data_IF_370773794046
#
_entry.id   IF_370773794046
#
_cell.length_a   1.000
_cell.length_b   1.000
_cell.length_c   1.000
_cell.angle_alpha   90.00
_cell.angle_beta   90.00
_cell.angle_gamma   90.00
#
_symmetry.space_group_name_H-M   'P 1'
#
loop_
_entity.id
_entity.type
_entity.pdbx_description
1 polymer ?
#
# COMPACT_ATOMS: atom_id res chain seq x y z
N UNK A 1 -16.35 7.82 -16.82
CA UNK A 1 -15.34 8.63 -16.08
C UNK A 1 -14.06 7.85 -16.13
N UNK A 2 -13.14 8.99 -16.75
CA UNK A 2 -12.09 7.81 -16.69
C UNK A 2 -11.48 7.50 -15.13
N UNK A 3 -10.79 6.16 -15.40
CA UNK A 3 -10.46 6.11 -13.91
C UNK A 3 -8.95 5.84 -14.11
N UNK A 4 -8.07 5.87 -12.54
CA UNK A 4 -6.99 5.49 -12.60
C UNK A 4 -6.81 5.10 -11.46
N UNK A 5 -5.18 4.63 -11.00
CA UNK A 5 -5.04 3.77 -9.93
C UNK A 5 -4.12 5.10 -9.03
N UNK A 6 -4.21 5.03 -7.95
CA UNK A 6 -3.14 5.80 -7.03
C UNK A 6 -2.31 5.82 -6.48
N UNK A 7 -0.80 5.87 -7.11
CA UNK A 7 0.51 5.72 -6.93
C UNK A 7 0.60 5.90 -5.09
N UNK A 8 0.44 6.88 -4.26
CA UNK A 8 0.44 7.41 -3.37
C UNK A 8 0.22 6.09 -1.99
N UNK A 9 -0.75 5.45 -2.23
CA UNK A 9 -0.71 3.88 -1.44
C UNK A 9 0.41 2.89 -1.41
N UNK A 10 1.54 3.45 -2.20
CA UNK A 10 2.89 2.85 -2.23
C UNK A 10 3.49 3.38 -0.51
N UNK A 11 3.36 4.49 -0.62
CA UNK A 11 3.91 5.17 0.84
C UNK A 11 3.39 4.33 2.00
N UNK A 12 2.22 4.03 2.20
CA UNK A 12 1.76 3.07 3.26
C UNK A 12 2.00 1.88 3.46
N UNK A 13 3.10 1.18 2.33
CA UNK A 13 3.47 -0.19 2.21
C UNK A 13 4.74 -0.10 3.10
N UNK A 14 5.65 1.19 2.85
CA UNK A 14 6.95 1.54 3.76
C UNK A 14 6.80 1.95 4.98
N UNK A 15 5.88 2.55 5.37
CA UNK A 15 4.91 3.30 6.63
C UNK A 15 4.54 1.68 7.07
N UNK A 16 3.93 0.76 6.74
CA UNK A 16 4.73 -0.41 6.80
C UNK A 16 4.99 -1.25 7.49
N UNK A 17 5.78 -1.21 6.60
CA UNK A 17 7.36 -1.91 6.92
C UNK A 17 8.15 -1.26 8.02
N UNK A 18 7.81 0.04 8.39
CA UNK A 18 8.88 0.72 9.42
C UNK A 18 8.15 0.25 10.94
N UNK A 19 6.19 0.31 10.95
CA UNK A 19 5.75 -0.15 12.02
C UNK A 19 6.44 -1.52 12.60
N UNK A 20 6.02 -2.71 11.47
CA UNK A 20 6.33 -4.00 11.74
C UNK A 20 8.15 -3.84 12.20
N UNK A 21 8.66 -3.16 11.48
CA UNK A 21 9.96 -3.12 12.39
C UNK A 21 10.06 -2.75 13.70
N UNK A 22 9.56 -1.42 14.11
CA UNK A 22 9.25 -1.04 15.43
C UNK A 22 8.99 -2.39 16.25
N UNK A 23 7.88 -3.24 16.18
CA UNK A 23 7.23 -3.68 16.86
C UNK A 23 8.22 -5.34 16.66
N UNK A 24 8.89 -5.67 15.85
CA UNK A 24 10.02 -6.86 15.73
C UNK A 24 10.97 -6.28 17.05
N UNK A 25 11.41 -4.88 16.92
CA UNK A 25 12.58 -4.36 18.09
C UNK A 25 12.13 -4.20 19.71
N UNK A 26 10.93 -4.14 19.70
CA UNK A 26 10.31 -4.04 20.94
C UNK A 26 9.78 -4.60 22.02
N UNK A 27 8.86 -6.00 21.88
CA UNK A 27 8.43 -6.87 22.98
C UNK A 27 8.57 -8.49 22.76
N UNK A 28 8.48 -8.81 23.96
CA UNK A 28 8.69 -10.33 24.73
C UNK A 28 7.55 -11.17 24.64
N UNK A 29 6.17 -9.95 24.82
CA UNK A 29 4.83 -10.49 24.96
C UNK A 29 3.63 -10.60 24.07
N UNK A 30 3.60 -9.57 23.00
CA UNK A 30 2.08 -9.39 22.10
C UNK A 30 2.12 -10.07 20.85
N UNK A 31 3.23 -10.91 20.44
CA UNK A 31 3.17 -11.43 19.02
C UNK A 31 2.09 -12.25 18.28
N UNK A 32 1.54 -12.65 19.36
CA UNK A 32 0.48 -13.49 18.92
C UNK A 32 -0.52 -12.63 18.22
N UNK A 33 -1.09 -11.46 19.04
CA UNK A 33 -1.69 -10.67 18.41
C UNK A 33 -1.50 -9.76 16.60
N UNK A 34 -0.02 -9.13 16.66
CA UNK A 34 0.26 -8.66 15.73
C UNK A 34 -0.02 -9.35 14.36
N UNK A 35 1.04 -10.55 14.77
CA UNK A 35 0.82 -11.89 13.62
C UNK A 35 -0.88 -12.03 13.08
N UNK A 36 -2.16 -12.23 13.88
CA UNK A 36 -2.80 -12.14 13.55
C UNK A 36 -3.57 -10.58 12.58
N UNK A 37 -3.36 -9.38 13.18
CA UNK A 37 -3.47 -8.22 12.42
C UNK A 37 -2.92 -8.26 11.35
N UNK A 38 -1.95 -8.62 11.37
CA UNK A 38 -0.95 -8.16 9.60
C UNK A 38 -1.34 -8.52 8.61
N UNK A 39 -2.03 -10.14 8.19
CA UNK A 39 -2.60 -10.16 6.86
C UNK A 39 -3.82 -9.31 6.43
N UNK A 40 -4.68 -9.07 7.62
CA UNK A 40 -5.77 -7.96 7.57
C UNK A 40 -5.36 -6.32 7.44
N UNK A 41 -4.33 -6.24 7.94
CA UNK A 41 -3.73 -4.88 7.73
C UNK A 41 -2.76 -4.54 6.04
N UNK A 42 -2.51 -6.07 5.71
CA UNK A 42 -1.64 -6.19 3.81
C UNK A 42 -2.95 -6.45 3.07
N UNK A 43 -4.27 -7.41 3.33
CA UNK A 43 -4.98 -7.10 2.60
C UNK A 43 -6.25 -5.51 2.22
N UNK A 44 -6.15 -4.61 3.48
CA UNK A 44 -7.12 -3.39 3.10
C UNK A 44 -5.49 -2.60 2.16
N UNK A 45 -4.48 -2.38 2.45
CA UNK A 45 -3.44 -1.58 1.77
C UNK A 45 -3.50 -2.40 0.43
N UNK A 46 -4.01 -3.61 -0.32
CA UNK A 46 -3.65 -4.40 -1.19
C UNK A 46 -5.29 -3.58 -2.06
N UNK A 47 -6.35 -3.68 -0.93
CA UNK A 47 -7.23 -2.90 -1.99
C UNK A 47 -7.42 -1.81 -2.22
N UNK A 48 -6.48 -0.86 -1.38
CA UNK A 48 -6.18 0.61 -1.37
C UNK A 48 -5.62 1.04 -2.91
N UNK A 49 -4.71 -0.02 -3.44
CA UNK A 49 -4.32 0.02 -4.96
C UNK A 49 -4.78 -0.48 -5.51
N UNK A 50 -5.49 -1.46 -5.68
CA UNK A 50 -5.94 -2.12 -6.38
C UNK A 50 -7.03 -1.46 -7.04
N UNK A 51 -7.85 -0.55 -5.97
CA UNK A 51 -9.22 -0.21 -6.47
C UNK A 51 -9.15 1.18 -7.04
N UNK A 52 -10.03 1.32 -8.74
CA UNK A 52 -9.44 2.15 -9.51
C UNK A 52 -10.70 3.47 -9.04
N UNK A 53 -9.62 4.63 -8.95
CA UNK A 53 -10.10 5.86 -8.53
C UNK A 53 -10.54 7.02 -10.08
N UNK A 54 -11.85 7.67 -9.62
CA UNK A 54 -11.65 8.70 -10.53
C UNK A 54 -10.76 9.41 -10.52
N UNK A 55 -10.02 10.01 -11.82
CA UNK A 55 -9.29 10.75 -12.58
C UNK A 55 -8.72 12.06 -11.75
N UNK A 56 -10.24 12.76 -11.37
CA UNK A 56 -10.37 13.90 -11.11
C UNK A 56 -10.14 14.23 -9.55
N UNK A 57 -9.98 13.16 -8.87
CA UNK A 57 -9.93 12.94 -7.30
C UNK A 57 -8.55 12.68 -6.96
N UNK A 58 -7.12 11.95 -7.99
CA UNK A 58 -6.19 11.84 -7.87
C UNK A 58 -5.40 12.93 -8.84
N UNK A 59 -4.48 13.54 -8.50
CA UNK A 59 -3.33 14.20 -8.97
C UNK A 59 -2.52 13.38 -9.97
N UNK A 60 -2.48 14.18 -11.10
CA UNK A 60 -1.68 13.98 -12.14
C UNK A 60 -0.33 13.51 -11.74
N UNK A 61 0.30 13.92 -11.20
CA UNK A 61 1.77 13.13 -10.86
C UNK A 61 1.47 12.00 -10.36
N UNK A 62 0.76 11.43 -9.63
CA UNK A 62 0.38 10.06 -8.74
C UNK A 62 -0.66 9.18 -9.43
N UNK A 63 -1.40 9.43 -10.32
CA UNK A 63 -2.23 8.84 -11.61
C UNK A 63 -1.32 7.34 -12.00
N UNK A 64 -1.61 6.36 -12.12
CA UNK A 64 -1.63 4.79 -13.01
C UNK A 64 -2.50 4.78 -13.62
N UNK A 65 -2.33 4.50 -15.04
CA UNK A 65 -2.98 4.08 -16.27
C UNK A 65 -3.45 3.00 -16.02
N UNK A 66 -2.72 2.00 -15.65
CA UNK A 66 -2.86 0.07 -15.70
C UNK A 66 -2.73 0.17 -14.69
N UNK A 67 -3.08 -1.56 -14.41
CA UNK A 67 -2.86 -1.81 -12.99
C UNK A 67 -1.35 -2.43 -13.73
N UNK A 68 -0.91 -2.25 -14.74
CA UNK A 68 0.52 -3.11 -15.09
C UNK A 68 1.71 -2.13 -14.37
N UNK A 69 1.66 -0.65 -14.61
CA UNK A 69 2.02 0.29 -14.08
C UNK A 69 2.15 0.41 -12.58
N UNK A 70 1.29 -0.03 -11.50
CA UNK A 70 1.05 -0.72 -10.36
C UNK A 70 2.81 -1.43 -10.05
N UNK A 71 2.50 -2.39 -10.48
CA UNK A 71 3.78 -3.19 -10.41
C UNK A 71 5.13 -2.96 -11.19
N UNK A 72 4.90 -2.60 -12.39
CA UNK A 72 6.13 -1.30 -12.13
C UNK A 72 6.67 -0.11 -11.35
N UNK A 73 5.89 0.50 -10.88
CA UNK A 73 5.85 1.17 -9.89
C UNK A 73 6.20 0.70 -8.45
N UNK A 74 5.80 -0.56 -8.04
CA UNK A 74 6.15 -1.26 -7.03
C UNK A 74 7.97 -2.22 -7.26
N UNK A 75 8.08 -1.85 -8.21
CA UNK A 75 9.66 -2.52 -8.74
C UNK A 75 10.71 -1.19 -9.30
N UNK A 76 9.87 -0.31 -9.02
CA UNK A 76 10.83 0.89 -8.87
C UNK A 76 11.24 1.47 -10.49
N UNK A 77 10.49 1.05 -11.60
CA UNK A 77 10.28 1.26 -13.22
C UNK A 77 9.78 2.41 -13.95
N UNK A 78 9.39 3.33 -12.61
CA UNK A 78 8.57 4.47 -12.77
C UNK A 78 8.74 5.82 -12.08
#
# INVERSE_FOLDING_TARGET
MPQCYDRRYFAFFGFWFFCVFLFFLGMDGYQRYAVLATPAVFATLVLLIFIPRDVEKVPEAYRLASRRDIFKALLGRI
#
